data_IF_628023580007
#
_entry.id   IF_628023580007
#
_cell.length_a   1.000
_cell.length_b   1.000
_cell.length_c   1.000
_cell.angle_alpha   90.00
_cell.angle_beta   90.00
_cell.angle_gamma   90.00
#
_symmetry.space_group_name_H-M   'P 1'
#
loop_
_entity.id
_entity.type
_entity.pdbx_description
1 polymer ?
#
# COMPACT_ATOMS: atom_id res chain seq x y z
N UNK A 1 9.94 -5.91 6.40
CA UNK A 1 9.40 -5.30 5.66
C UNK A 1 9.39 -5.88 4.26
N UNK A 2 7.76 -5.97 3.73
CA UNK A 2 8.11 -6.58 2.67
C UNK A 2 7.42 -5.31 1.72
N UNK A 3 7.79 -4.79 1.25
CA UNK A 3 7.40 -3.95 -0.19
C UNK A 3 6.79 -4.49 -1.20
N UNK A 4 6.54 -3.25 -2.10
CA UNK A 4 6.11 -3.76 -3.53
C UNK A 4 6.51 -4.07 -4.42
N UNK A 5 6.10 -5.21 -5.64
CA UNK A 5 6.49 -6.05 -6.22
C UNK A 5 5.47 -6.08 -7.50
N UNK A 6 5.82 -6.57 -8.77
CA UNK A 6 5.46 -6.81 -10.21
C UNK A 6 4.39 -7.86 -10.09
N UNK A 7 3.37 -8.54 -11.21
CA UNK A 7 2.66 -9.29 -11.18
C UNK A 7 1.14 -9.25 -10.13
N UNK A 8 0.49 -10.60 -10.49
CA UNK A 8 -0.77 -10.79 -9.52
C UNK A 8 -0.42 -11.85 -8.85
N UNK A 9 -0.76 -11.94 -7.16
CA UNK A 9 -0.13 -13.18 -6.61
C UNK A 9 -1.58 -13.84 -6.47
N UNK A 10 -2.58 -14.08 -7.01
CA UNK A 10 -3.51 -14.95 -7.48
C UNK A 10 -3.35 -15.80 -8.91
N UNK A 11 -1.73 -15.59 -9.76
CA UNK A 11 -1.44 -16.17 -10.69
C UNK A 11 -0.73 -17.39 -10.46
N UNK A 12 -1.19 -18.46 -10.78
CA UNK A 12 -0.26 -19.71 -10.46
C UNK A 12 1.20 -19.86 -11.07
N UNK A 13 2.39 -19.80 -10.50
CA UNK A 13 3.70 -19.35 -10.89
C UNK A 13 4.84 -20.00 -9.79
N UNK A 14 5.72 -19.94 -10.31
CA UNK A 14 6.59 -20.68 -8.91
C UNK A 14 7.13 -19.20 -7.92
N UNK A 15 7.52 -18.43 -8.58
CA UNK A 15 7.59 -17.17 -8.10
C UNK A 15 6.28 -16.76 -7.09
N UNK A 16 4.89 -16.88 -7.03
CA UNK A 16 3.50 -16.59 -5.61
C UNK A 16 4.09 -17.31 -5.07
N UNK A 17 4.28 -18.79 -5.43
CA UNK A 17 4.42 -19.40 -4.50
C UNK A 17 5.67 -19.82 -4.00
N UNK A 18 6.61 -19.55 -3.83
CA UNK A 18 7.67 -19.29 -3.02
C UNK A 18 7.47 -17.73 -2.27
N UNK A 19 6.89 -16.37 -2.43
CA UNK A 19 6.44 -16.08 -1.31
C UNK A 19 5.57 -16.06 -0.60
N UNK A 20 4.47 -16.80 -1.08
CA UNK A 20 3.78 -17.49 -0.04
C UNK A 20 4.10 -18.24 0.93
N UNK A 21 4.91 -19.10 0.53
CA UNK A 21 5.42 -20.27 1.31
C UNK A 21 6.56 -19.55 2.54
N UNK A 22 7.27 -18.48 2.13
CA UNK A 22 8.24 -17.83 2.36
C UNK A 22 7.45 -17.03 3.61
N UNK A 23 6.46 -16.14 3.06
CA UNK A 23 5.23 -15.36 4.02
C UNK A 23 4.84 -16.36 5.10
N UNK A 24 4.29 -17.32 4.85
CA UNK A 24 3.71 -18.46 5.71
C UNK A 24 4.82 -18.88 6.71
N UNK A 25 5.43 -19.19 6.59
CA UNK A 25 6.82 -19.18 7.56
C UNK A 25 7.32 -18.07 8.42
N UNK A 26 7.79 -16.94 8.13
CA UNK A 26 7.75 -15.37 8.96
C UNK A 26 6.95 -14.90 9.89
N UNK A 27 5.53 -15.99 8.93
CA UNK A 27 4.30 -15.13 9.97
C UNK A 27 4.14 -16.25 11.41
N UNK A 28 4.89 -17.73 11.26
CA UNK A 28 4.76 -18.57 12.41
C UNK A 28 5.36 -17.74 13.61
N UNK A 29 6.72 -16.73 13.17
CA UNK A 29 7.59 -15.86 13.81
C UNK A 29 7.13 -15.33 15.00
N UNK A 30 5.93 -14.84 14.86
CA UNK A 30 5.33 -13.62 15.78
C UNK A 30 6.14 -12.48 15.39
N UNK A 31 6.96 -12.00 14.60
CA UNK A 31 7.55 -10.98 14.30
C UNK A 31 6.76 -9.57 14.10
N UNK A 32 6.81 -8.52 14.36
CA UNK A 32 6.45 -7.19 13.44
C UNK A 32 6.62 -7.09 12.27
N UNK A 33 5.34 -7.20 11.19
CA UNK A 33 5.59 -7.15 9.85
C UNK A 33 5.01 -5.98 9.43
N UNK A 34 5.64 -5.30 8.52
CA UNK A 34 5.18 -3.96 7.48
C UNK A 34 5.22 -4.66 6.17
N UNK A 35 3.87 -4.92 5.81
CA UNK A 35 3.46 -4.95 4.11
C UNK A 35 3.55 -3.50 3.35
N UNK A 36 3.55 -3.55 2.19
CA UNK A 36 2.95 -2.94 1.61
C UNK A 36 2.43 -2.89 -0.45
N UNK A 37 1.45 -2.43 -0.70
CA UNK A 37 1.01 -3.10 -1.71
C UNK A 37 1.36 -4.26 -2.13
N UNK A 38 2.41 -4.49 -3.13
CA UNK A 38 2.52 -6.01 -3.30
C UNK A 38 2.77 -7.31 -1.70
N UNK A 39 3.57 -6.37 -0.62
CA UNK A 39 3.35 -6.85 0.70
C UNK A 39 2.10 -7.26 1.29
N UNK A 40 1.69 -6.29 0.85
CA UNK A 40 -0.03 -6.65 1.72
C UNK A 40 -1.06 -7.73 1.16
N UNK A 41 -0.54 -7.63 -0.39
CA UNK A 41 -1.73 -8.77 -1.06
C UNK A 41 -0.79 -10.19 -0.78
N UNK A 42 0.29 -10.25 -0.87
CA UNK A 42 1.37 -11.84 -0.05
C UNK A 42 1.00 -12.16 1.27
N UNK A 43 0.82 -11.01 2.26
CA UNK A 43 0.40 -11.40 3.85
C UNK A 43 -1.33 -12.02 3.37
N UNK A 44 -2.04 -11.33 2.88
CA UNK A 44 -3.49 -11.49 2.88
C UNK A 44 -4.18 -12.73 2.22
N UNK A 45 -2.84 -12.82 1.05
CA UNK A 45 -3.20 -14.36 0.21
C UNK A 45 -2.78 -15.38 1.28
N UNK A 46 -1.48 -15.28 2.12
CA UNK A 46 -0.84 -16.27 3.09
C UNK A 46 -1.72 -16.68 3.93
N UNK A 47 -2.55 -15.60 4.67
CA UNK A 47 -3.57 -15.74 5.65
C UNK A 47 -5.27 -16.47 4.94
N UNK A 48 -5.00 -16.72 3.82
CA UNK A 48 -6.33 -17.29 3.28
C UNK A 48 -7.33 -16.77 2.66
N UNK A 49 -6.92 -15.08 2.25
CA UNK A 49 -8.02 -14.18 2.13
C UNK A 49 -8.02 -13.94 0.84
N UNK A 50 -8.47 -13.04 -0.41
CA UNK A 50 -8.55 -13.13 -1.80
C UNK A 50 -8.00 -11.71 -1.94
N UNK A 51 -7.43 -11.79 -3.20
CA UNK A 51 -6.71 -10.38 -4.06
C UNK A 51 -7.34 -10.40 -5.07
N UNK A 52 -8.10 -9.47 -5.97
CA UNK A 52 -8.24 -9.22 -7.07
C UNK A 52 -8.49 -7.65 -7.99
N UNK A 53 -8.12 -7.91 -9.32
CA UNK A 53 -7.53 -6.99 -10.07
C UNK A 53 -8.91 -6.10 -9.52
N UNK A 54 -8.36 -4.61 -9.57
CA UNK A 54 -9.40 -3.47 -8.99
C UNK A 54 -10.40 -2.83 -10.07
N UNK A 55 -11.66 -2.47 -10.28
CA UNK A 55 -12.58 -2.07 -11.52
C UNK A 55 -11.54 -0.55 -11.38
N UNK A 56 -11.05 0.61 -10.49
CA UNK A 56 -10.73 1.18 -10.43
C UNK A 56 -9.34 1.46 -9.80
N UNK A 57 -7.93 1.26 -11.06
CA UNK A 57 -6.33 0.92 -10.50
C UNK A 57 -6.15 2.65 -9.77
N UNK A 58 -5.53 2.69 -9.32
CA UNK A 58 -4.92 4.18 -8.81
C UNK A 58 -3.41 3.82 -9.27
N UNK A 59 -3.31 5.27 -9.91
CA UNK A 59 -2.07 5.19 -10.46
C UNK A 59 -0.63 6.81 -9.89
N UNK A 60 -0.16 6.59 -9.39
CA UNK A 60 0.88 7.79 -8.77
C UNK A 60 0.11 7.71 -7.70
N UNK A 61 -0.92 8.14 -7.20
CA UNK A 61 -1.53 9.00 -6.50
C UNK A 61 -3.02 7.86 -5.63
N UNK A 62 -3.05 7.72 -4.57
CA UNK A 62 -4.08 7.25 -3.74
C UNK A 62 -4.69 8.76 -2.57
N UNK A 63 -5.90 8.88 -3.46
CA UNK A 63 -6.58 9.88 -2.68
C UNK A 63 -7.40 9.92 -1.89
N UNK A 64 -7.54 10.95 -1.28
CA UNK A 64 -8.79 10.74 -0.22
C UNK A 64 -8.61 9.62 0.94
N UNK A 65 -7.72 9.02 1.81
CA UNK A 65 -7.23 8.15 2.39
C UNK A 65 -8.09 8.59 3.76
N UNK A 66 -9.06 8.04 4.09
CA UNK A 66 -9.62 8.56 5.44
C UNK A 66 -9.04 7.41 6.49
N UNK A 67 -8.84 7.91 7.57
CA UNK A 67 -8.36 6.90 8.61
C UNK A 67 -9.72 6.55 9.21
N UNK A 68 -10.02 5.23 9.81
CA UNK A 68 -11.52 5.09 10.13
C UNK A 68 -11.66 5.08 11.94
N UNK A 69 -10.14 4.22 12.29
CA UNK A 69 -10.53 4.18 13.68
C UNK A 69 -9.65 4.93 14.78
N UNK A 70 -10.21 6.01 15.63
CA UNK A 70 -9.61 7.26 16.32
C UNK A 70 -8.79 6.54 17.30
N UNK A 71 -8.57 5.60 18.10
CA UNK A 71 -7.58 4.80 18.71
C UNK A 71 -6.57 4.77 18.12
N UNK A 72 -6.57 4.44 16.53
CA UNK A 72 -5.26 4.54 15.69
C UNK A 72 -4.52 5.55 15.35
N UNK A 73 -5.37 6.49 15.48
CA UNK A 73 -5.06 8.37 15.37
C UNK A 73 -4.08 8.44 16.64
N UNK A 74 -4.04 7.69 17.66
CA UNK A 74 -3.09 8.21 18.90
C UNK A 74 -2.02 7.07 19.02
N UNK A 75 -1.67 5.81 17.76
CA UNK A 75 -0.12 4.64 17.74
C UNK A 75 0.09 5.32 16.53
N UNK A 76 -0.45 4.43 15.28
CA UNK A 76 0.48 4.23 14.20
C UNK A 76 0.30 5.79 13.44
N UNK A 77 -1.76 6.49 13.53
CA UNK A 77 -1.36 7.39 12.50
C UNK A 77 -1.65 8.91 13.36
N UNK A 78 -1.07 8.76 14.57
CA UNK A 78 -0.60 9.86 15.42
C UNK A 78 0.17 11.20 14.45
N UNK A 79 -0.34 12.33 14.65
CA UNK A 79 0.38 13.84 14.18
C UNK A 79 -0.35 13.47 12.68
N UNK A 80 -0.81 12.28 12.25
CA UNK A 80 -1.09 12.10 10.65
C UNK A 80 -2.72 13.11 10.08
N UNK A 81 -2.78 13.56 9.54
CA UNK A 81 -4.46 14.47 9.06
C UNK A 81 -5.33 13.39 8.84
N UNK A 82 -6.34 13.28 9.08
CA UNK A 82 -7.86 12.20 9.09
C UNK A 82 -7.82 11.76 7.22
N UNK A 83 -7.82 13.00 7.08
CA UNK A 83 -7.62 12.65 5.20
C UNK A 83 -6.68 12.98 4.69
N UNK A 84 -6.24 12.46 4.46
CA UNK A 84 -4.53 12.40 3.08
C UNK A 84 -4.60 11.56 1.88
N UNK A 85 -3.67 11.85 1.04
CA UNK A 85 -3.55 11.68 -0.34
C UNK A 85 -2.02 10.35 0.08
N UNK A 86 -1.78 9.39 -0.80
CA UNK A 86 -0.47 8.81 -0.81
C UNK A 86 0.08 8.08 -2.21
N UNK A 87 1.76 8.25 -2.36
CA UNK A 87 1.95 7.28 -3.52
C UNK A 87 1.23 6.23 -3.71
N UNK A 88 0.77 5.68 -4.57
CA UNK A 88 0.15 4.50 -4.89
C UNK A 88 0.51 4.14 -6.32
N UNK A 89 0.55 2.53 -7.02
CA UNK A 89 0.72 2.42 -8.27
C UNK A 89 0.37 0.70 -8.10
N UNK A 90 -1.12 0.56 -7.98
CA UNK A 90 -1.46 -0.98 -7.96
C UNK A 90 -2.47 -1.02 -9.00
N UNK A 91 -2.63 -1.90 -9.41
CA UNK A 91 -4.01 -2.82 -9.99
C UNK A 91 -4.69 -3.64 -9.08
N UNK A 92 -4.62 -4.40 -8.09
CA UNK A 92 -5.13 -5.27 -7.54
C UNK A 92 -5.10 -4.98 -6.02
N UNK A 93 -6.31 -5.03 -5.51
CA UNK A 93 -7.29 -4.86 -4.25
C UNK A 93 -7.25 -5.86 -3.53
N UNK A 94 -7.27 -5.92 -2.28
CA UNK A 94 -7.58 -6.78 -1.10
C UNK A 94 -9.33 -6.40 -1.15
N UNK A 95 -10.14 -8.14 -1.12
CA UNK A 95 -11.46 -8.07 -0.88
C UNK A 95 -11.70 -8.25 0.45
N UNK A 96 -11.28 -9.31 1.00
CA UNK A 96 -11.51 -9.45 2.12
C UNK A 96 -10.41 -8.94 3.67
N UNK A 97 -10.69 -8.70 4.55
CA UNK A 97 -10.10 -8.54 6.18
C UNK A 97 -9.57 -10.40 6.55
N UNK A 98 -8.61 -10.48 6.47
CA UNK A 98 -7.99 -11.46 7.37
C UNK A 98 -8.30 -11.67 9.03
N UNK A 99 -8.71 -12.85 9.38
CA UNK A 99 -9.51 -12.70 11.00
C UNK A 99 -8.36 -11.94 11.69
N UNK A 100 -8.42 -11.23 12.68
CA UNK A 100 -7.53 -10.33 13.63
C UNK A 100 -7.39 -9.39 12.99
N UNK A 101 -7.44 -8.80 12.13
CA UNK A 101 -7.13 -7.56 11.27
C UNK A 101 -8.26 -6.68 10.92
N UNK A 102 -7.79 -5.34 11.30
CA UNK A 102 -9.24 -4.29 11.32
C UNK A 102 -8.84 -3.33 10.09
N UNK A 103 -9.51 -2.72 9.87
CA UNK A 103 -9.39 -1.73 8.04
C UNK A 103 -8.96 -0.63 8.96
N UNK A 104 -8.08 -0.07 8.78
CA UNK A 104 -8.38 0.90 9.87
C UNK A 104 -7.68 2.33 8.89
N UNK A 105 -7.67 2.33 7.62
CA UNK A 105 -7.69 3.66 6.50
C UNK A 105 -8.68 2.71 5.19
N UNK A 106 -9.52 3.90 4.31
CA UNK A 106 -10.30 3.16 3.36
C UNK A 106 -10.22 4.69 2.01
N UNK A 107 -10.43 4.18 1.12
CA UNK A 107 -10.76 5.44 0.49
C UNK A 107 -12.03 5.06 -0.82
N UNK A 108 -12.71 5.56 -1.48
CA UNK A 108 -14.00 4.93 -2.53
C UNK A 108 -13.23 3.96 -3.25
N UNK A 109 -12.22 3.97 -3.55
CA UNK A 109 -11.59 2.52 -4.41
C UNK A 109 -11.10 1.14 -3.65
N UNK A 110 -10.84 1.20 -2.56
CA UNK A 110 -10.17 0.38 -1.70
C UNK A 110 -9.62 0.07 -0.49
N UNK A 111 -9.88 -1.25 0.47
CA UNK A 111 -9.23 -0.68 1.60
C UNK A 111 -7.98 -0.27 1.26
N UNK A 112 -7.18 0.82 1.77
CA UNK A 112 -6.03 1.73 2.18
C UNK A 112 -4.98 0.87 3.03
N UNK A 113 -5.81 0.38 4.17
CA UNK A 113 -4.88 -0.30 5.38
C UNK A 113 -5.13 -0.93 6.27
N UNK A 114 -4.54 -1.94 6.78
CA UNK A 114 -5.36 -3.02 7.76
C UNK A 114 -4.00 -3.70 8.94
N UNK A 115 -5.10 -3.64 9.92
CA UNK A 115 -3.38 -3.69 11.17
C UNK A 115 -4.04 -4.79 11.80
N UNK A 116 -3.03 -5.38 12.41
CA UNK A 116 -3.36 -6.34 13.61
C UNK A 116 -2.44 -5.91 14.64
N UNK A 117 -2.91 -6.07 15.94
CA UNK A 117 -1.95 -5.51 17.12
C UNK A 117 -2.00 -6.69 18.01
N UNK A 118 -2.60 -8.01 17.75
CA UNK A 118 -2.24 -9.00 17.81
C UNK A 118 -1.06 -9.82 17.40
N UNK A 119 -1.02 -9.82 16.47
CA UNK A 119 -0.21 -10.36 14.93
C UNK A 119 1.10 -9.14 15.30
N UNK A 120 1.14 -8.20 15.15
CA UNK A 120 1.94 -7.12 15.14
C UNK A 120 2.36 -6.67 13.49
N UNK A 121 1.18 -7.00 12.63
CA UNK A 121 1.21 -6.62 11.59
C UNK A 121 0.62 -5.52 11.03
N UNK A 122 0.76 -4.61 10.47
CA UNK A 122 0.81 -3.37 9.67
C UNK A 122 0.41 -3.33 8.50
N UNK A 123 -0.50 -3.48 7.82
CA UNK A 123 -0.04 -3.19 5.86
C UNK A 123 -0.77 -2.02 5.41
N UNK A 124 -0.51 -1.50 3.90
CA UNK A 124 -0.91 -0.13 3.06
C UNK A 124 -0.96 -0.93 1.60
N UNK A 125 -2.21 -0.43 1.12
CA UNK A 125 -2.29 -0.73 -0.31
C UNK A 125 -1.36 0.40 -1.03
N UNK A 126 -1.04 1.75 -0.24
CA UNK A 126 -0.08 2.65 -0.81
C UNK A 126 1.06 2.42 -0.03
N UNK A 127 1.84 3.49 -0.34
CA UNK A 127 3.66 3.67 -0.51
C UNK A 127 3.85 4.68 0.39
N UNK A 128 4.17 4.09 2.06
CA UNK A 128 4.23 5.05 2.73
C UNK A 128 5.92 5.48 2.66
N UNK A 129 6.63 4.57 1.89
CA UNK A 129 8.12 3.56 1.71
C UNK A 129 8.91 4.97 0.65
N UNK A 130 7.84 4.81 -0.08
CA UNK A 130 8.31 5.40 -1.22
C UNK A 130 7.65 6.87 -1.75
N UNK A 131 8.83 7.67 -1.94
CA UNK A 131 8.92 8.93 -2.75
C UNK A 131 7.49 9.29 -4.03
N UNK A 132 7.05 10.36 -3.97
CA UNK A 132 6.01 10.76 -5.29
C UNK A 132 7.17 10.96 -6.47
N UNK A 133 7.91 11.31 -6.30
CA UNK A 133 8.89 11.32 -7.48
C UNK A 133 9.48 10.02 -7.83
N UNK A 134 9.59 9.04 -6.77
CA UNK A 134 9.61 7.53 -7.09
C UNK A 134 8.65 7.15 -8.19
N UNK A 135 7.57 6.98 -7.96
CA UNK A 135 6.61 6.65 -8.38
C UNK A 135 6.79 7.58 -9.71
N UNK A 136 7.15 8.62 -9.60
CA UNK A 136 6.81 9.64 -11.43
C UNK A 136 7.92 8.87 -12.33
N UNK A 137 9.06 8.87 -11.55
CA UNK A 137 10.04 8.08 -12.32
C UNK A 137 9.65 6.45 -12.88
N UNK A 138 9.08 6.00 -12.49
CA UNK A 138 9.01 4.46 -12.29
C UNK A 138 7.62 4.92 -13.63
N UNK A 139 6.46 5.47 -13.46
CA UNK A 139 5.54 5.56 -14.52
C UNK A 139 6.06 6.24 -15.59
N UNK A 140 7.23 7.21 -15.72
CA UNK A 140 8.08 7.94 -16.67
C UNK A 140 8.68 6.61 -17.37
N UNK A 141 9.67 5.35 -16.70
CA UNK A 141 9.99 4.39 -17.25
C UNK A 141 8.96 3.61 -18.30
N UNK A 142 8.20 3.60 -17.62
CA UNK A 142 6.54 2.63 -17.91
C UNK A 142 5.76 2.94 -19.00
N UNK A 143 6.06 4.36 -19.46
CA UNK A 143 5.05 5.40 -20.13
C UNK A 143 3.98 4.30 -20.99
N UNK A 144 4.75 4.04 -22.21
CA UNK A 144 4.21 2.79 -22.95
C UNK A 144 3.12 2.12 -22.77
N UNK A 145 2.96 1.33 -21.01
CA UNK A 145 1.77 0.63 -20.51
C UNK A 145 0.75 1.25 -19.93
N UNK A 146 0.60 2.78 -20.03
CA UNK A 146 -0.19 3.60 -19.72
C UNK A 146 -0.82 4.28 -21.18
N UNK A 147 -0.52 3.69 -22.01
CA UNK A 147 -1.06 4.68 -23.70
C UNK A 147 -2.79 4.65 -23.84
N UNK A 148 -2.98 3.09 -23.48
CA UNK A 148 -4.00 3.18 -23.15
C UNK A 148 -5.18 3.65 -21.88
N UNK A 149 -4.74 3.66 -21.46
CA UNK A 149 -5.40 4.06 -20.18
C UNK A 149 -5.59 5.88 -20.02
N UNK A 150 -4.25 5.99 -20.20
CA UNK A 150 -4.00 7.46 -19.95
C UNK A 150 -3.75 8.60 -21.09
N UNK A 151 -3.95 9.45 -21.42
CA UNK A 151 -4.05 10.40 -22.61
C UNK A 151 -2.46 11.03 -22.61
N UNK A 152 -1.59 11.57 -23.42
CA UNK A 152 -0.77 12.10 -22.69
C UNK A 152 -0.44 13.12 -22.16
N UNK A 153 -1.38 14.06 -22.21
CA UNK A 153 -1.81 15.76 -21.97
C UNK A 153 -1.99 15.14 -20.40
N UNK A 154 -3.60 14.32 -19.73
CA UNK A 154 -3.23 13.88 -18.74
C UNK A 154 -2.00 12.60 -17.74
N UNK A 155 -1.62 12.28 -18.34
CA UNK A 155 -0.18 11.73 -17.90
C UNK A 155 0.92 12.56 -17.55
N UNK A 156 1.14 13.84 -18.70
CA UNK A 156 2.01 14.59 -18.11
C UNK A 156 1.31 15.58 -16.79
N UNK A 157 0.38 15.88 -17.26
CA UNK A 157 -0.24 16.60 -15.63
C UNK A 157 -0.06 15.70 -14.92
N UNK A 158 -0.23 14.69 -14.19
CA UNK A 158 0.07 13.49 -13.21
C UNK A 158 1.02 13.79 -12.51
N UNK A 159 2.33 13.37 -13.54
CA UNK A 159 3.85 13.32 -13.50
C UNK A 159 4.48 14.79 -12.87
N UNK A 160 3.66 15.74 -13.11
CA UNK A 160 3.95 16.95 -12.77
C UNK A 160 3.47 17.31 -11.10
N UNK A 161 2.04 16.53 -11.24
CA UNK A 161 1.80 16.92 -9.87
C UNK A 161 2.59 16.41 -8.92
N UNK A 162 2.80 14.96 -9.61
CA UNK A 162 3.59 14.04 -8.53
C UNK A 162 4.50 14.69 -8.08
N UNK A 163 5.30 15.30 -8.63
CA UNK A 163 6.72 16.37 -8.59
C UNK A 163 6.41 17.13 -7.27
N UNK A 164 5.45 17.88 -7.72
CA UNK A 164 5.20 19.02 -7.05
C UNK A 164 4.50 18.77 -5.47
N UNK A 165 4.06 17.19 -5.25
CA UNK A 165 3.45 16.85 -3.95
C UNK A 165 4.53 16.07 -3.51
N UNK A 166 5.92 15.87 -4.11
CA UNK A 166 7.33 15.37 -3.46
C UNK A 166 7.14 16.25 -2.42
N UNK A 167 7.70 17.83 -3.20
CA UNK A 167 8.11 19.00 -2.34
C UNK A 167 7.35 19.68 -1.26
N UNK A 168 5.69 18.91 -1.05
CA UNK A 168 4.80 19.87 -0.10
C UNK A 168 4.48 18.74 0.81
N UNK A 169 4.84 17.29 0.57
CA UNK A 169 4.17 16.10 1.47
C UNK A 169 5.08 15.04 2.09
N UNK A 170 6.49 15.07 2.05
CA UNK A 170 7.12 14.49 2.33
C UNK A 170 7.38 13.88 3.86
N UNK A 171 6.81 15.00 4.32
CA UNK A 171 6.87 14.49 6.06
C UNK A 171 5.67 13.92 6.44
N UNK A 172 4.68 14.00 5.75
CA UNK A 172 3.30 14.25 6.55
C UNK A 172 3.50 12.28 5.92
N UNK A 173 4.17 11.72 4.57
CA UNK A 173 4.32 10.62 4.01
C UNK A 173 4.84 9.81 5.04
N UNK A 174 5.48 9.58 5.80
CA UNK A 174 6.34 9.03 6.59
C UNK A 174 5.86 8.81 8.08
N UNK A 175 4.85 9.56 8.55
CA UNK A 175 4.00 9.82 9.50
C UNK A 175 4.18 8.17 10.09
N UNK A 176 3.01 7.55 9.45
CA UNK A 176 3.04 5.99 9.98
C UNK A 176 4.04 4.67 9.91
N UNK A 177 4.89 5.11 9.38
CA UNK A 177 6.02 3.93 9.25
C UNK A 177 7.31 4.58 10.59
N UNK A 178 7.13 5.84 10.51
CA UNK A 178 7.97 6.85 11.56
C UNK A 178 7.27 5.58 12.99
N UNK A 179 6.32 6.27 12.97
CA UNK A 179 5.33 5.39 14.18
C UNK A 179 5.42 4.10 14.71
N UNK A 180 5.10 3.53 13.84
CA UNK A 180 5.04 1.99 13.32
C UNK A 180 6.72 1.40 13.79
N UNK A 181 7.52 2.21 13.38
CA UNK A 181 9.08 1.55 14.05
C UNK A 181 9.31 1.86 15.68
N UNK A 182 8.37 3.22 15.93
CA UNK A 182 8.51 3.16 17.41
C UNK A 182 7.78 1.94 17.78
N UNK A 183 6.89 1.72 17.77
CA UNK A 183 6.33 0.27 18.06
C UNK A 183 7.18 -0.76 18.85
N UNK A 184 7.98 -0.86 17.69
CA UNK A 184 9.18 -2.02 17.99
C UNK A 184 10.11 -2.39 19.06
N UNK A 185 10.30 -0.65 19.40
CA UNK A 185 11.07 -0.48 20.84
C UNK A 185 10.42 -0.58 22.40
#
# INVERSE_FOLDING_TARGET
MWTGGGGNIYEENEHNKSQLDFCSNILKLNKPIWGSCWGMQVIVTALGKQVKKSHKPEFGIAKNIVIKNPILNKTIYKSKNKVFDAPAHHYDIIVDIPNDFESIAENDNCIQSIYSARKKIFCTQYHSELGYDYIANLMVFWKKNYSKIINEFDFEALINNLRMKEVKDNENRLIELKNWLKLLN
#
